data_IF_853558637841
#
_entry.id   IF_853558637841
#
_cell.length_a   1.000
_cell.length_b   1.000
_cell.length_c   1.000
_cell.angle_alpha   90.00
_cell.angle_beta   90.00
_cell.angle_gamma   90.00
#
_symmetry.space_group_name_H-M   'P 1'
#
loop_
_entity.id
_entity.type
_entity.pdbx_description
1 polymer ?
#
# COMPACT_ATOMS: atom_id res chain seq x y z
N UNK A 1 9.13 17.99 -10.03
CA UNK A 1 8.73 16.64 -9.64
C UNK A 1 10.05 15.27 -9.69
N UNK A 2 10.61 14.92 -8.92
CA UNK A 2 10.88 13.78 -9.40
C UNK A 2 10.59 12.60 -9.88
N UNK A 3 10.23 11.95 -10.85
CA UNK A 3 9.92 10.84 -11.59
C UNK A 3 9.81 9.80 -10.54
N UNK A 4 10.74 9.78 -9.61
CA UNK A 4 11.04 8.54 -8.21
C UNK A 4 10.02 8.99 -7.42
N UNK A 5 10.23 10.43 -6.66
CA UNK A 5 9.08 10.60 -5.99
C UNK A 5 7.25 10.47 -6.69
N UNK A 6 6.96 10.99 -7.46
CA UNK A 6 5.85 10.52 -8.33
C UNK A 6 5.41 9.25 -8.06
N UNK A 7 6.47 8.33 -8.27
CA UNK A 7 6.24 6.61 -8.21
C UNK A 7 5.94 6.14 -6.65
N UNK A 8 6.67 7.21 -5.96
CA UNK A 8 6.53 6.77 -4.63
C UNK A 8 4.66 7.44 -3.88
N UNK A 9 4.68 8.45 -4.45
CA UNK A 9 3.53 9.18 -3.65
C UNK A 9 2.30 8.18 -4.63
N UNK A 10 2.62 7.22 -6.03
CA UNK A 10 1.55 6.19 -6.21
C UNK A 10 1.59 5.15 -5.80
N UNK A 11 2.46 5.25 -5.14
CA UNK A 11 2.93 3.40 -4.19
C UNK A 11 2.07 3.49 -3.75
N UNK A 12 2.26 4.35 -2.60
CA UNK A 12 1.58 4.59 -1.34
C UNK A 12 0.30 4.72 -1.10
N UNK A 13 -0.07 5.42 -2.38
CA UNK A 13 -1.63 5.60 -2.29
C UNK A 13 -2.25 4.26 -2.52
N UNK A 14 -1.49 3.68 -3.42
CA UNK A 14 -2.01 2.52 -4.53
C UNK A 14 -2.35 1.52 -2.65
N UNK A 15 -1.39 0.74 -1.89
CA UNK A 15 -1.59 0.52 -0.75
C UNK A 15 -2.83 0.65 0.17
N UNK A 16 -2.26 2.49 0.67
CA UNK A 16 -3.56 2.74 1.50
C UNK A 16 -5.04 2.24 1.04
N UNK A 17 -5.11 2.68 -0.01
CA UNK A 17 -6.65 2.28 -0.73
C UNK A 17 -7.05 1.14 -0.82
N UNK A 18 -6.03 0.06 -0.90
CA UNK A 18 -6.13 -1.32 -1.35
C UNK A 18 -6.43 -2.08 0.56
N UNK A 19 -5.80 -1.21 0.72
CA UNK A 19 -5.52 -2.08 2.35
C UNK A 19 -6.92 -1.53 2.82
N UNK A 20 -7.41 0.02 2.42
CA UNK A 20 -8.70 0.40 3.38
C UNK A 20 -9.96 -0.53 2.86
N UNK A 21 -9.53 -0.76 1.10
CA UNK A 21 -10.81 -1.24 0.39
C UNK A 21 -11.32 -2.87 1.11
N UNK A 22 -9.82 -3.29 1.35
CA UNK A 22 -10.10 -4.89 1.20
C UNK A 22 -9.74 -5.11 2.97
N UNK A 23 -9.53 -4.58 4.09
CA UNK A 23 -9.00 -4.78 5.30
C UNK A 23 -9.95 -3.49 6.02
N UNK A 24 -10.51 -3.57 6.78
CA UNK A 24 -10.51 -2.66 8.04
C UNK A 24 -9.03 -2.21 9.01
N UNK A 25 -9.63 -0.99 9.48
CA UNK A 25 -8.21 -0.50 10.01
C UNK A 25 -7.97 -1.89 11.49
N UNK A 26 -8.96 -2.23 11.78
CA UNK A 26 -8.60 -3.50 13.41
C UNK A 26 -8.63 -5.24 12.62
N UNK A 27 -8.29 -5.09 11.19
CA UNK A 27 -8.24 -6.35 10.75
C UNK A 27 -6.45 -7.01 11.34
N UNK A 28 -6.74 -7.95 12.15
CA UNK A 28 -5.23 -8.59 12.07
C UNK A 28 -4.07 -9.00 11.32
N UNK A 29 -5.02 -9.05 9.85
CA UNK A 29 -4.40 -9.59 8.64
C UNK A 29 -3.67 -8.32 7.72
N UNK A 30 -4.35 -7.20 8.53
CA UNK A 30 -3.34 -5.36 7.66
C UNK A 30 -2.60 -5.84 7.30
N UNK A 31 -1.49 -5.95 8.17
CA UNK A 31 -0.25 -5.90 8.55
C UNK A 31 0.41 -6.47 7.45
N UNK A 32 0.22 -8.38 7.24
CA UNK A 32 0.35 -9.34 6.49
C UNK A 32 -0.28 -8.68 4.70
N UNK A 33 -0.86 -7.87 5.13
CA UNK A 33 -1.26 -7.73 3.58
C UNK A 33 -0.90 -6.52 3.14
N UNK A 34 -0.06 -5.62 4.35
CA UNK A 34 0.82 -4.34 3.72
C UNK A 34 1.89 -4.89 2.92
N UNK A 35 2.65 -5.71 3.89
CA UNK A 35 3.98 -6.21 3.58
C UNK A 35 3.83 -7.18 1.98
N UNK A 36 2.58 -7.67 1.54
CA UNK A 36 2.50 -8.77 0.32
C UNK A 36 1.89 -7.30 -0.72
N UNK A 37 1.64 -6.12 -0.39
CA UNK A 37 1.53 -5.43 -1.29
C UNK A 37 2.89 -4.21 -1.52
N UNK A 38 3.43 -4.08 -0.59
CA UNK A 38 4.85 -4.07 -0.52
C UNK A 38 6.18 -4.09 -1.75
N UNK A 39 5.65 -6.05 -1.30
CA UNK A 39 6.45 -6.87 -2.03
C UNK A 39 6.64 -7.21 -3.87
N UNK A 40 4.88 -6.65 -3.65
CA UNK A 40 4.33 -7.00 -4.91
C UNK A 40 4.42 -5.78 -6.25
N UNK A 41 4.91 -4.65 -5.44
CA UNK A 41 5.48 -3.17 -5.97
C UNK A 41 6.52 -3.00 -6.37
N UNK A 42 7.11 -3.16 -5.49
CA UNK A 42 9.01 -3.50 -4.76
C UNK A 42 9.34 -4.09 -6.56
#
# INVERSE_FOLDING_TARGET
>A
MDKNNYYEIVKNRLQKKSLNQYCSAQDPSRPALKKLLEDLLD
#
